data_IF_623895711051
#
_entry.id   IF_623895711051
#
_cell.length_a   1.000
_cell.length_b   1.000
_cell.length_c   1.000
_cell.angle_alpha   90.00
_cell.angle_beta   90.00
_cell.angle_gamma   90.00
#
_symmetry.space_group_name_H-M   'P 1'
#
loop_
_entity.id
_entity.type
_entity.pdbx_description
1 polymer ?
#
# COMPACT_ATOMS: atom_id res chain seq x y z
N UNK A 1 -20.00 -14.29 3.73
CA UNK A 1 -20.03 -14.54 5.45
C UNK A 1 -20.96 -13.51 5.94
N UNK A 2 -21.73 -14.08 6.91
CA UNK A 2 -22.25 -13.11 7.66
C UNK A 2 -21.93 -13.54 9.08
N UNK A 3 -21.87 -12.54 10.03
CA UNK A 3 -21.23 -12.80 11.42
C UNK A 3 -22.45 -12.14 12.39
N UNK A 4 -22.71 -12.92 13.32
CA UNK A 4 -24.02 -12.42 14.14
C UNK A 4 -23.61 -12.73 15.51
N UNK A 5 -23.43 -11.69 16.49
CA UNK A 5 -22.81 -11.88 17.82
C UNK A 5 -24.17 -11.17 18.91
N UNK A 6 -24.47 -12.18 19.62
CA UNK A 6 -25.26 -11.99 20.72
C UNK A 6 -24.80 -11.86 22.12
N UNK A 7 -25.46 -11.17 23.06
CA UNK A 7 -24.84 -11.84 24.78
C UNK A 7 -25.40 -13.11 24.54
N UNK A 8 -24.75 -13.86 25.35
CA UNK A 8 -25.16 -15.17 26.31
C UNK A 8 -25.66 -15.30 27.82
N UNK A 9 -27.20 -15.06 27.34
CA UNK A 9 -27.67 -15.03 29.16
C UNK A 9 -27.18 -15.68 29.96
N UNK A 10 -26.80 -16.61 29.51
CA UNK A 10 -26.05 -18.00 31.13
C UNK A 10 -25.24 -17.61 31.67
N UNK A 11 -24.05 -16.57 30.91
CA UNK A 11 -22.91 -15.89 31.03
C UNK A 11 -23.53 -14.48 32.61
N UNK A 12 -24.60 -14.02 32.67
CA UNK A 12 -25.09 -12.90 33.42
C UNK A 12 -24.69 -13.18 34.43
N UNK A 13 -25.27 -14.03 35.42
CA UNK A 13 -25.09 -14.56 36.76
C UNK A 13 -23.54 -14.66 37.29
N UNK A 14 -22.43 -14.30 36.34
CA UNK A 14 -21.26 -14.31 36.62
C UNK A 14 -20.71 -12.40 36.86
N UNK A 15 -22.15 -11.96 36.86
CA UNK A 15 -21.87 -9.91 36.96
C UNK A 15 -23.02 -9.91 38.29
N UNK A 16 -22.13 -9.24 39.08
CA UNK A 16 -22.69 -9.21 40.42
C UNK A 16 -24.43 -8.48 41.18
N UNK A 17 -24.95 -8.04 39.45
CA UNK A 17 -25.95 -7.27 39.52
C UNK A 17 -26.90 -7.26 37.97
N UNK A 18 -26.61 -8.52 37.44
CA UNK A 18 -27.62 -7.97 36.31
C UNK A 18 -27.76 -9.47 36.06
N UNK A 19 -29.34 -8.85 35.59
CA UNK A 19 -30.18 -9.75 34.83
C UNK A 19 -30.56 -9.57 33.34
N UNK A 20 -30.94 -8.50 33.11
CA UNK A 20 -29.96 -8.34 31.37
C UNK A 20 -29.22 -7.05 31.62
N UNK A 21 -28.27 -7.52 30.82
CA UNK A 21 -27.45 -6.28 30.34
C UNK A 21 -27.60 -4.83 30.14
N UNK A 22 -28.42 -4.53 29.69
CA UNK A 22 -29.12 -3.07 29.24
C UNK A 22 -30.39 -3.36 29.24
N UNK A 23 -31.24 -2.47 29.90
CA UNK A 23 -32.09 -2.12 29.96
C UNK A 23 -33.09 -1.93 28.22
N UNK A 24 -32.18 -1.42 27.36
CA UNK A 24 -32.44 -1.28 25.99
C UNK A 24 -32.82 -2.72 25.50
N UNK A 25 -32.20 -3.94 25.70
CA UNK A 25 -32.59 -5.08 25.42
C UNK A 25 -33.80 -5.62 25.34
N UNK A 26 -34.09 -6.43 23.72
CA UNK A 26 -35.58 -6.90 24.15
C UNK A 26 -35.74 -7.93 24.30
N UNK A 27 -34.34 -8.94 24.31
CA UNK A 27 -34.49 -10.43 24.62
C UNK A 27 -32.79 -10.53 24.73
N UNK A 28 -32.48 -11.31 25.97
CA UNK A 28 -31.11 -12.18 25.75
C UNK A 28 -31.25 -13.52 25.76
N UNK A 29 -30.59 -14.09 24.42
CA UNK A 29 -30.72 -16.07 24.46
C UNK A 29 -29.88 -16.53 25.37
N UNK A 30 -30.16 -17.62 25.61
CA UNK A 30 -29.08 -18.56 26.07
C UNK A 30 -28.46 -19.69 24.60
N UNK A 31 -27.15 -20.41 25.16
CA UNK A 31 -26.56 -20.87 23.99
C UNK A 31 -27.74 -21.94 23.13
N UNK A 32 -28.79 -22.48 23.59
CA UNK A 32 -29.50 -23.38 22.91
C UNK A 32 -30.66 -22.47 22.07
N UNK A 33 -31.40 -21.60 22.27
CA UNK A 33 -32.03 -20.75 22.01
C UNK A 33 -31.66 -19.81 20.60
N UNK A 34 -30.24 -19.43 20.53
CA UNK A 34 -29.22 -19.22 19.79
C UNK A 34 -28.79 -19.96 18.70
N UNK A 35 -28.32 -21.30 19.15
CA UNK A 35 -27.77 -22.46 18.03
C UNK A 35 -29.02 -22.77 17.43
N UNK A 36 -30.21 -23.06 17.87
CA UNK A 36 -31.77 -23.35 17.43
C UNK A 36 -32.03 -22.59 16.65
N UNK A 37 -32.34 -21.31 16.51
CA UNK A 37 -32.42 -20.42 15.57
C UNK A 37 -31.50 -19.79 14.54
N UNK A 38 -30.31 -20.07 14.95
CA UNK A 38 -29.05 -19.89 13.99
C UNK A 38 -28.88 -20.96 12.87
N UNK A 39 -29.02 -22.51 13.46
CA UNK A 39 -29.24 -23.72 12.79
C UNK A 39 -30.40 -23.66 11.65
N UNK A 40 -31.64 -23.31 12.48
CA UNK A 40 -33.13 -23.31 11.33
C UNK A 40 -32.75 -22.25 10.43
N UNK A 41 -32.21 -20.42 10.69
CA UNK A 41 -31.64 -19.66 9.42
C UNK A 41 -31.01 -20.00 8.21
N UNK A 42 -29.57 -21.23 8.75
CA UNK A 42 -28.33 -21.31 8.22
C UNK A 42 -29.47 -22.84 6.90
N UNK A 43 -30.01 -23.48 7.69
CA UNK A 43 -30.67 -24.63 6.85
C UNK A 43 -31.39 -23.53 5.63
N UNK A 44 -32.30 -23.02 6.27
CA UNK A 44 -33.39 -22.25 5.35
C UNK A 44 -33.23 -21.29 4.19
N UNK A 45 -31.78 -20.41 4.62
CA UNK A 45 -30.67 -20.18 3.36
C UNK A 45 -29.84 -20.92 2.67
N UNK A 46 -29.46 -21.77 3.32
CA UNK A 46 -28.47 -22.69 2.34
C UNK A 46 -27.03 -21.84 3.11
N UNK A 47 -27.05 -22.24 4.03
CA UNK A 47 -25.53 -21.81 4.88
C UNK A 47 -25.45 -23.07 5.49
N UNK A 48 -23.99 -23.00 6.07
CA UNK A 48 -23.56 -23.34 7.38
C UNK A 48 -22.99 -22.53 8.36
N UNK A 49 -23.30 -22.90 9.56
CA UNK A 49 -23.21 -22.09 10.51
C UNK A 49 -21.60 -22.28 11.98
N UNK A 50 -20.97 -22.35 12.23
CA UNK A 50 -20.40 -22.21 13.07
C UNK A 50 -20.09 -21.40 14.41
N UNK A 51 -20.15 -21.84 15.72
CA UNK A 51 -20.34 -21.50 16.68
C UNK A 51 -19.06 -21.27 17.54
N UNK A 52 -18.82 -19.83 18.04
CA UNK A 52 -17.66 -19.34 18.81
C UNK A 52 -17.98 -18.10 19.48
N UNK A 53 -17.30 -17.35 20.51
CA UNK A 53 -17.83 -16.47 21.28
C UNK A 53 -16.31 -15.74 21.93
N UNK A 54 -16.65 -14.33 22.90
CA UNK A 54 -15.64 -13.89 22.94
C UNK A 54 -16.20 -13.88 24.98
N UNK A 55 -15.02 -13.51 25.30
CA UNK A 55 -15.33 -13.66 26.60
C UNK A 55 -15.22 -14.65 27.23
N UNK A 56 -14.03 -15.09 27.46
CA UNK A 56 -13.82 -16.90 28.32
C UNK A 56 -14.15 -16.32 29.93
N UNK A 57 -15.16 -17.42 30.11
CA UNK A 57 -15.37 -17.72 31.85
C UNK A 57 -14.46 -17.52 32.53
N UNK A 58 -14.37 -16.66 33.93
CA UNK A 58 -12.96 -16.93 35.15
C UNK A 58 -12.80 -18.81 35.38
N UNK A 59 -11.85 -18.99 35.66
CA UNK A 59 -11.61 -20.51 36.30
C UNK A 59 -12.85 -21.44 37.17
N UNK A 60 -13.26 -22.42 36.81
CA UNK A 60 -14.32 -22.94 37.62
C UNK A 60 -15.80 -22.42 36.92
N UNK A 61 -16.28 -21.58 35.99
CA UNK A 61 -17.26 -21.32 35.45
C UNK A 61 -17.04 -21.70 33.49
N UNK A 62 -16.56 -22.00 33.09
CA UNK A 62 -16.28 -23.46 31.77
C UNK A 62 -17.62 -23.62 31.37
N UNK A 63 -18.54 -23.70 32.09
CA UNK A 63 -19.98 -24.53 32.05
C UNK A 63 -20.66 -23.13 31.44
N UNK A 64 -20.56 -22.17 31.74
CA UNK A 64 -21.51 -21.13 30.90
C UNK A 64 -21.42 -20.71 29.62
N UNK A 65 -20.30 -21.31 28.84
CA UNK A 65 -19.56 -20.94 27.84
C UNK A 65 -19.35 -19.14 27.82
N UNK A 66 -18.95 -18.85 26.35
CA UNK A 66 -18.58 -17.63 26.09
C UNK A 66 -19.59 -16.36 26.98
N UNK A 67 -18.75 -15.51 27.19
CA UNK A 67 -20.28 -14.23 27.60
C UNK A 67 -20.69 -13.14 26.20
N UNK A 68 -19.92 -13.57 25.17
CA UNK A 68 -20.65 -13.23 24.16
C UNK A 68 -20.60 -14.58 23.19
N UNK A 69 -21.70 -14.82 22.71
CA UNK A 69 -21.85 -15.80 21.78
C UNK A 69 -21.90 -15.45 19.79
N UNK A 70 -21.18 -15.95 19.44
CA UNK A 70 -21.19 -15.67 17.88
C UNK A 70 -21.63 -17.13 16.74
N UNK A 71 -22.32 -16.80 16.09
CA UNK A 71 -22.68 -17.25 14.58
C UNK A 71 -21.96 -17.18 13.34
N UNK A 72 -20.70 -17.78 12.86
CA UNK A 72 -20.09 -17.32 11.60
C UNK A 72 -20.93 -18.14 10.66
N UNK A 73 -21.90 -17.66 9.81
CA UNK A 73 -22.37 -17.91 8.76
C UNK A 73 -22.10 -17.88 7.03
N UNK A 74 -21.41 -19.41 6.71
CA UNK A 74 -20.62 -19.38 5.15
C UNK A 74 -22.15 -19.94 4.43
N UNK A 75 -21.81 -19.23 3.46
CA UNK A 75 -22.94 -20.25 2.03
C UNK A 75 -22.35 -21.14 1.60
N UNK A 76 -23.32 -21.86 1.58
CA UNK A 76 -22.51 -23.55 1.16
C UNK A 76 -22.55 -23.50 -0.41
N UNK A 77 -21.37 -23.64 -0.98
CA UNK A 77 -20.86 -23.09 -2.44
C UNK A 77 -21.50 -24.78 -3.33
N UNK A 78 -21.82 -26.02 -2.40
CA UNK A 78 -21.96 -26.91 -3.39
C UNK A 78 -23.42 -27.15 -4.12
N UNK A 79 -24.15 -26.24 -3.80
CA UNK A 79 -25.17 -26.14 -5.19
C UNK A 79 -25.24 -24.45 -5.60
N UNK A 80 -24.75 -24.18 -7.40
CA UNK A 80 -25.59 -23.15 -7.76
C UNK A 80 -27.26 -23.51 -8.05
N UNK A 81 -27.41 -23.11 -6.62
CA UNK A 81 -28.84 -22.86 -6.35
C UNK A 81 -28.91 -21.54 -7.60
N UNK A 82 -30.13 -22.55 -8.60
CA UNK A 82 -30.73 -21.47 -9.82
C UNK A 82 -30.76 -19.93 -9.51
N UNK A 83 -29.81 -19.20 -9.92
CA UNK A 83 -29.53 -18.02 -9.51
C UNK A 83 -31.48 -17.27 -9.68
N UNK A 84 -31.99 -17.35 -8.90
CA UNK A 84 -33.02 -16.06 -8.99
C UNK A 84 -32.25 -14.52 -9.23
N UNK A 85 -32.14 -14.88 -10.60
CA UNK A 85 -31.89 -13.49 -11.39
C UNK A 85 -33.35 -12.58 -10.92
N UNK A 86 -33.67 -12.20 -10.04
CA UNK A 86 -34.50 -10.91 -9.92
C UNK A 86 -33.80 -10.13 -10.36
N UNK A 87 -34.10 -9.25 -11.57
CA UNK A 87 -33.68 -7.81 -11.90
C UNK A 87 -33.27 -6.81 -10.66
N UNK A 88 -32.31 -6.32 -10.71
CA UNK A 88 -32.31 -5.73 -9.32
C UNK A 88 -33.24 -4.00 -9.63
N UNK A 89 -34.06 -4.63 -8.79
CA UNK A 89 -35.36 -3.89 -8.83
C UNK A 89 -34.73 -2.12 -7.77
N UNK A 90 -34.36 -1.14 -8.28
CA UNK A 90 -33.76 -0.24 -7.84
C UNK A 90 -34.25 0.42 -6.69
N UNK A 91 -33.91 -0.21 -5.55
CA UNK A 91 -34.60 -0.01 -3.99
C UNK A 91 -33.71 0.88 -3.19
N UNK A 92 -33.16 2.19 -3.28
CA UNK A 92 -32.30 2.74 -2.52
C UNK A 92 -33.82 3.32 -1.61
N UNK A 93 -33.57 2.26 -0.47
CA UNK A 93 -34.32 2.41 0.88
C UNK A 93 -33.43 3.29 2.00
N UNK A 94 -32.28 3.64 1.82
CA UNK A 94 -31.24 4.24 2.43
C UNK A 94 -31.07 5.22 2.15
N UNK A 95 -30.85 6.47 3.16
CA UNK A 95 -30.21 7.55 2.62
C UNK A 95 -28.71 7.54 3.00
N UNK A 96 -27.94 7.84 1.84
CA UNK A 96 -26.63 7.73 2.24
C UNK A 96 -26.15 9.11 3.01
N UNK A 97 -25.96 8.91 4.33
CA UNK A 97 -25.44 10.49 4.69
C UNK A 97 -23.99 10.73 4.99
N UNK A 98 -22.97 10.12 4.55
CA UNK A 98 -21.67 10.14 3.65
C UNK A 98 -21.21 9.58 2.95
N UNK A 99 -20.34 9.69 1.63
CA UNK A 99 -19.82 8.54 0.88
C UNK A 99 -18.12 9.18 1.02
N UNK A 100 -17.18 8.60 0.84
CA UNK A 100 -15.61 8.76 0.66
C UNK A 100 -15.66 7.31 -0.58
N UNK A 101 -14.88 8.07 -1.37
CA UNK A 101 -13.52 7.37 -2.49
C UNK A 101 -11.99 7.91 -2.39
N UNK A 102 -11.73 6.74 -2.02
CA UNK A 102 -9.62 6.73 -1.55
C UNK A 102 -9.26 6.65 -3.13
N UNK A 103 -8.16 7.61 -3.40
CA UNK A 103 -7.16 7.38 -4.65
C UNK A 103 -6.34 5.97 -4.32
N UNK A 104 -6.18 5.69 -5.83
CA UNK A 104 -5.83 4.40 -5.75
C UNK A 104 -5.10 4.54 -7.00
N UNK A 105 -4.05 3.90 -7.17
CA UNK A 105 -2.58 3.16 -8.12
C UNK A 105 -3.25 2.63 -9.29
N UNK A 106 -4.49 1.94 -9.08
CA UNK A 106 -5.19 1.25 -9.90
C UNK A 106 -5.90 2.69 -10.95
N UNK A 107 -6.21 3.71 -10.82
CA UNK A 107 -6.80 4.79 -11.32
C UNK A 107 -5.28 5.38 -12.00
N UNK A 108 -5.93 5.54 -13.26
CA UNK A 108 -4.70 6.25 -14.37
C UNK A 108 -4.19 7.24 -13.90
N UNK A 109 -5.01 8.13 -13.64
CA UNK A 109 -4.91 9.57 -12.89
C UNK A 109 -4.02 9.77 -11.94
N UNK A 110 -4.84 8.48 -11.23
CA UNK A 110 -3.48 8.82 -9.36
C UNK A 110 -1.94 7.62 -10.11
N UNK A 111 -2.44 7.07 -10.63
CA UNK A 111 -0.52 6.25 -11.24
C UNK A 111 0.28 7.34 -11.75
N UNK A 112 -0.68 8.19 -12.54
CA UNK A 112 0.32 9.27 -13.50
C UNK A 112 1.31 10.33 -12.67
N UNK A 113 0.47 10.97 -11.93
CA UNK A 113 0.57 11.84 -10.94
C UNK A 113 1.65 11.09 -10.15
N UNK A 114 1.43 10.39 -9.53
CA UNK A 114 2.65 9.19 -8.22
C UNK A 114 3.91 9.00 -9.02
N UNK A 115 3.65 8.12 -10.65
CA UNK A 115 4.88 8.40 -11.05
C UNK A 115 5.90 9.83 -11.66
N UNK A 116 4.85 10.40 -12.46
CA UNK A 116 5.54 12.09 -13.01
C UNK A 116 6.12 12.26 -11.50
N UNK A 117 5.86 12.04 -9.74
CA UNK A 117 6.26 12.82 -8.87
C UNK A 117 7.48 12.17 -8.93
N UNK A 118 7.56 10.25 -8.28
CA UNK A 118 8.66 9.94 -7.87
C UNK A 118 10.04 9.34 -9.50
N UNK A 119 9.62 10.26 -10.38
CA UNK A 119 10.71 10.23 -11.55
C UNK A 119 11.22 11.41 -11.43
N UNK A 120 10.50 12.80 -11.59
CA UNK A 120 11.60 13.84 -11.38
C UNK A 120 12.03 13.99 -9.92
N UNK A 121 12.04 13.15 -9.16
CA UNK A 121 12.16 12.98 -7.75
C UNK A 121 13.60 11.89 -7.95
N UNK A 122 13.94 10.87 -8.65
CA UNK A 122 14.99 10.17 -8.46
C UNK A 122 16.15 10.92 -9.90
N UNK A 123 15.40 11.53 -10.69
CA UNK A 123 16.25 12.05 -11.90
C UNK A 123 17.15 13.46 -11.29
N UNK A 124 16.20 14.06 -10.40
CA UNK A 124 17.06 15.26 -9.67
C UNK A 124 18.08 15.21 -8.89
N UNK A 125 17.57 13.55 -8.14
CA UNK A 125 18.84 13.24 -7.04
C UNK A 125 20.20 12.45 -8.23
N UNK A 126 19.98 11.51 -9.36
CA UNK A 126 20.67 11.40 -9.84
C UNK A 126 21.56 12.41 -10.62
N UNK A 127 20.59 13.18 -11.26
CA UNK A 127 21.81 14.84 -11.48
C UNK A 127 22.48 15.56 -10.24
N UNK A 128 21.58 15.80 -9.32
CA UNK A 128 22.79 16.21 -8.11
C UNK A 128 24.38 15.88 -7.68
N UNK A 129 23.82 13.92 -8.03
CA UNK A 129 24.68 13.58 -7.41
C UNK A 129 25.89 13.30 -8.37
N UNK A 130 25.59 13.03 -9.91
CA UNK A 130 26.39 13.55 -11.11
C UNK A 130 27.19 14.70 -10.91
N UNK A 131 26.14 15.93 -10.74
CA UNK A 131 27.55 16.91 -10.79
C UNK A 131 28.18 17.44 -9.67
N UNK A 132 27.72 16.86 -7.81
CA UNK A 132 28.67 16.38 -7.13
C UNK A 132 30.11 15.66 -7.44
N UNK A 133 30.21 14.59 -8.50
CA UNK A 133 31.16 13.74 -8.59
C UNK A 133 32.22 14.71 -10.18
N UNK A 134 31.77 15.32 -10.73
CA UNK A 134 32.31 15.88 -11.10
C UNK A 134 33.15 17.31 -10.81
N UNK A 135 32.47 17.81 -9.90
CA UNK A 135 32.88 18.78 -9.05
C UNK A 135 34.59 18.23 -8.29
N UNK A 136 34.03 16.85 -7.61
CA UNK A 136 35.46 16.00 -6.99
C UNK A 136 36.15 15.47 -7.45
N UNK A 137 36.37 14.86 -9.54
CA UNK A 137 37.55 14.88 -10.10
C UNK A 137 37.69 16.37 -10.94
N UNK A 138 37.51 17.46 -10.73
CA UNK A 138 37.93 18.81 -10.95
C UNK A 138 38.96 19.03 -9.70
N UNK A 139 38.51 18.91 -8.69
CA UNK A 139 39.01 19.06 -7.41
C UNK A 139 40.64 18.38 -7.41
N UNK A 140 40.16 17.25 -7.77
CA UNK A 140 41.41 16.16 -7.91
C UNK A 140 42.27 16.43 -9.22
N UNK A 141 41.70 16.68 -9.88
CA UNK A 141 42.83 17.45 -11.37
C UNK A 141 43.53 18.23 -10.89
N UNK A 142 42.40 19.36 -10.05
CA UNK A 142 43.42 20.93 -10.24
C UNK A 142 44.44 20.90 -8.52
N UNK A 143 44.69 19.77 -8.11
CA UNK A 143 45.48 19.04 -6.53
C UNK A 143 46.49 18.06 -6.92
N UNK A 144 47.99 18.52 -6.67
CA UNK A 144 49.26 17.46 -7.16
C UNK A 144 48.64 16.28 -5.95
N UNK A 145 49.53 15.33 -6.19
CA UNK A 145 48.95 14.06 -5.36
C UNK A 145 49.96 13.99 -4.37
N UNK A 146 50.05 14.98 -3.53
CA UNK A 146 50.35 14.60 -2.03
C UNK A 146 49.54 13.30 -1.20
N UNK A 147 50.48 12.59 -0.49
CA UNK A 147 49.57 11.76 0.27
C UNK A 147 48.84 11.74 1.43
N UNK A 148 48.11 10.40 1.54
CA UNK A 148 46.75 10.35 2.87
C UNK A 148 46.06 11.73 2.98
N UNK A 149 44.56 11.63 2.70
CA UNK A 149 43.61 11.11 3.41
C UNK A 149 42.96 9.91 2.29
N UNK A 150 42.18 8.97 2.93
CA UNK A 150 41.60 8.25 2.37
C UNK A 150 39.54 9.18 2.37
N UNK A 151 39.47 9.66 1.72
CA UNK A 151 38.11 10.06 1.66
C UNK A 151 36.96 9.30 1.74
N UNK A 152 36.21 9.16 2.67
CA UNK A 152 35.24 8.55 2.74
C UNK A 152 34.43 7.94 1.67
N UNK A 153 34.04 6.88 1.65
CA UNK A 153 33.55 6.04 -0.15
C UNK A 153 32.04 6.85 -0.48
N UNK A 154 32.25 7.25 -1.67
CA UNK A 154 30.96 8.27 -1.90
C UNK A 154 29.53 7.80 -1.39
N UNK A 155 29.63 6.30 -1.39
CA UNK A 155 28.28 6.05 -1.37
C UNK A 155 27.28 6.21 0.58
N UNK A 156 27.71 7.25 1.06
CA UNK A 156 27.47 7.35 2.34
C UNK A 156 27.06 9.02 2.54
N UNK A 157 26.73 10.16 2.09
CA UNK A 157 26.33 11.16 2.33
C UNK A 157 25.02 11.20 1.70
N UNK A 158 24.14 10.37 0.99
CA UNK A 158 22.51 10.32 0.51
C UNK A 158 21.84 9.42 -0.21
N UNK A 159 22.84 8.28 0.48
CA UNK A 159 22.30 6.86 0.17
C UNK A 159 20.80 5.91 0.12
N UNK A 160 20.25 5.84 -0.26
CA UNK A 160 19.13 4.38 0.10
C UNK A 160 19.99 3.37 0.23
N UNK A 161 19.70 2.86 1.47
CA UNK A 161 20.58 1.72 2.06
C UNK A 161 19.37 0.51 0.82
N UNK A 162 20.19 0.14 -0.77
CA UNK A 162 19.63 -0.51 -1.31
C UNK A 162 20.34 -2.64 -0.45
N UNK A 163 19.30 -3.05 -1.25
CA UNK A 163 19.51 -4.77 -1.15
C UNK A 163 20.82 -5.08 -2.38
N UNK A 164 21.51 -6.08 -2.01
CA UNK A 164 22.49 -6.85 -3.15
C UNK A 164 21.94 -7.02 -4.35
N UNK A 165 20.76 -6.94 -4.26
CA UNK A 165 19.96 -7.47 -5.24
C UNK A 165 19.52 -6.38 -5.94
N UNK A 166 19.28 -5.12 -5.70
CA UNK A 166 18.17 -3.77 -5.72
C UNK A 166 20.00 -3.20 -6.30
N UNK A 167 21.17 -3.14 -5.52
CA UNK A 167 22.52 -2.76 -6.39
C UNK A 167 22.79 -3.39 -7.37
N UNK A 168 22.48 -4.35 -7.87
CA UNK A 168 22.99 -5.49 -8.99
C UNK A 168 22.02 -4.68 -10.17
N UNK A 169 20.80 -4.67 -9.89
CA UNK A 169 19.32 -4.14 -10.83
C UNK A 169 19.72 -2.69 -11.19
N UNK A 170 20.45 -2.19 -10.42
CA UNK A 170 20.85 -0.76 -10.36
C UNK A 170 22.17 -0.96 -11.29
N UNK A 171 23.13 -1.46 -11.09
CA UNK A 171 24.51 -1.49 -11.48
C UNK A 171 24.29 -2.18 -13.10
N UNK A 172 23.34 -2.70 -13.42
CA UNK A 172 23.10 -3.81 -14.75
C UNK A 172 22.48 -2.85 -15.35
N UNK A 173 22.02 -1.44 -15.15
CA UNK A 173 20.89 -0.84 -16.10
C UNK A 173 21.92 0.62 -16.46
N UNK A 174 21.38 0.60 -17.70
CA UNK A 174 21.93 2.14 -18.59
C UNK A 174 22.69 3.14 -17.91
N UNK A 175 23.71 3.72 -17.67
CA UNK A 175 23.99 4.98 -16.81
C UNK A 175 23.40 6.36 -17.52
N UNK A 176 23.10 6.82 -16.24
CA UNK A 176 23.41 8.53 -16.91
C UNK A 176 24.26 8.97 -17.55
N UNK A 177 23.90 9.89 -18.41
CA UNK A 177 24.86 10.61 -19.62
C UNK A 177 24.64 11.88 -19.46
N UNK A 178 25.39 13.16 -19.79
CA UNK A 178 25.60 14.11 -20.73
C UNK A 178 25.96 14.52 -22.11
N UNK A 179 24.68 15.24 -22.71
CA UNK A 179 25.45 15.98 -23.82
C UNK A 179 25.17 17.15 -24.00
N UNK A 180 26.11 17.85 -23.78
CA UNK A 180 26.37 19.28 -23.71
C UNK A 180 26.09 19.56 -22.39
N UNK A 181 25.02 20.47 -22.05
CA UNK A 181 24.95 21.11 -20.94
C UNK A 181 22.99 20.07 -20.16
N UNK A 182 23.06 19.20 -20.99
CA UNK A 182 21.94 18.68 -20.74
C UNK A 182 22.30 16.85 -20.05
N UNK A 183 21.21 16.92 -18.94
CA UNK A 183 21.58 15.42 -18.23
C UNK A 183 20.88 14.46 -18.53
N UNK A 184 21.00 13.15 -19.31
CA UNK A 184 20.21 12.28 -19.72
C UNK A 184 20.13 11.01 -18.50
N UNK A 185 18.65 10.79 -18.29
CA UNK A 185 18.39 9.15 -17.10
C UNK A 185 17.36 8.40 -18.19
N UNK A 186 18.05 7.19 -18.90
CA UNK A 186 17.52 6.56 -19.29
C UNK A 186 16.21 5.76 -18.62
N UNK A 187 15.20 5.63 -18.98
CA UNK A 187 13.77 5.20 -18.75
C UNK A 187 14.07 3.76 -17.80
N UNK A 188 15.11 2.96 -18.32
CA UNK A 188 15.49 1.24 -18.01
C UNK A 188 16.40 1.66 -16.88
N UNK A 189 16.77 2.75 -16.59
CA UNK A 189 17.63 2.97 -15.28
C UNK A 189 16.51 3.53 -13.81
N UNK A 190 15.75 4.42 -14.31
CA UNK A 190 14.50 5.26 -13.52
C UNK A 190 13.43 3.76 -13.52
N UNK A 191 13.40 2.59 -13.88
CA UNK A 191 12.53 1.90 -13.55
C UNK A 191 13.59 0.18 -12.38
N UNK A 192 15.00 0.15 -12.54
CA UNK A 192 16.01 -0.27 -11.77
C UNK A 192 15.68 0.49 -10.45
N UNK A 193 15.15 1.27 -9.99
CA UNK A 193 15.08 1.65 -8.34
C UNK A 193 13.57 0.99 -7.61
N UNK A 194 14.13 0.61 -6.75
CA UNK A 194 13.10 0.42 -5.75
C UNK A 194 11.71 0.94 -6.04
N UNK A 195 11.94 2.81 -5.48
CA UNK A 195 10.25 2.60 -5.53
C UNK A 195 9.84 3.05 -7.02
N UNK A 196 10.14 3.04 -8.32
CA UNK A 196 9.70 3.04 -9.66
C UNK A 196 9.13 1.90 -9.59
N UNK A 197 9.79 0.46 -9.59
CA UNK A 197 9.87 -0.69 -9.73
C UNK A 197 8.73 -1.29 -9.01
N UNK A 198 8.06 -0.54 -8.18
CA UNK A 198 7.04 -1.13 -7.05
C UNK A 198 6.06 -0.68 -8.16
N UNK A 199 5.67 0.01 -8.75
CA UNK A 199 4.82 0.31 -9.92
C UNK A 199 4.39 -0.91 -11.01
N UNK A 200 5.08 -1.53 -11.11
CA UNK A 200 5.09 -2.40 -12.01
C UNK A 200 4.82 -2.46 -13.37
N UNK A 201 5.39 -1.17 -14.14
CA UNK A 201 4.94 -0.41 -14.86
C UNK A 201 6.47 -0.83 -15.85
N UNK A 202 5.82 -1.38 -17.68
CA UNK A 202 7.20 -1.20 -18.20
C UNK A 202 7.56 -0.32 -18.52
N UNK A 203 8.77 0.12 -20.00
CA UNK A 203 8.93 1.15 -20.33
C UNK A 203 8.22 2.38 -21.51
N UNK A 204 7.53 1.19 -22.05
CA UNK A 204 6.38 1.53 -22.92
C UNK A 204 5.19 2.86 -22.11
N UNK A 205 4.76 1.75 -21.16
CA UNK A 205 3.94 2.39 -20.26
C UNK A 205 3.76 3.31 -19.38
N UNK A 206 5.37 3.68 -19.15
CA UNK A 206 6.47 4.38 -18.04
C UNK A 206 6.23 5.38 -19.08
N UNK A 207 6.83 5.71 -20.72
CA UNK A 207 7.12 6.28 -21.25
C UNK A 207 5.88 7.38 -21.61
N UNK A 208 4.51 6.50 -21.95
CA UNK A 208 3.16 6.73 -22.19
C UNK A 208 2.75 7.92 -21.10
N UNK A 209 2.79 7.11 -19.82
CA UNK A 209 2.21 8.06 -19.04
C UNK A 209 3.34 9.73 -18.47
N UNK A 210 4.47 9.64 -18.62
CA UNK A 210 4.91 10.66 -18.30
C UNK A 210 5.41 11.64 -19.12
N UNK A 211 5.07 11.24 -20.72
CA UNK A 211 5.47 12.13 -21.89
C UNK A 211 4.64 13.57 -21.87
N UNK A 212 3.86 13.80 -21.77
CA UNK A 212 2.97 15.04 -21.16
C UNK A 212 3.73 15.89 -19.98
N UNK A 213 4.19 15.31 -19.17
CA UNK A 213 4.78 16.17 -17.67
C UNK A 213 6.08 16.16 -17.61
N UNK A 214 7.12 15.45 -18.50
CA UNK A 214 8.34 15.32 -18.35
C UNK A 214 9.47 15.29 -19.71
N UNK A 215 10.13 16.34 -20.24
CA UNK A 215 10.92 16.23 -20.87
C UNK A 215 11.50 14.59 -21.47
N UNK A 216 11.57 14.28 -22.49
CA UNK A 216 11.70 12.99 -23.06
C UNK A 216 12.76 13.15 -23.98
N UNK A 217 13.61 12.19 -24.04
CA UNK A 217 15.07 12.31 -25.68
C UNK A 217 14.37 11.99 -26.58
N UNK A 218 14.56 12.37 -28.17
CA UNK A 218 14.21 12.19 -29.12
C UNK A 218 13.44 10.52 -29.63
N UNK A 219 14.01 10.02 -29.20
CA UNK A 219 13.83 8.33 -29.22
C UNK A 219 12.76 8.09 -28.10
N UNK A 220 12.26 8.95 -27.07
CA UNK A 220 11.68 8.39 -26.07
C UNK A 220 12.51 7.83 -24.79
N UNK A 221 13.51 7.12 -24.62
CA UNK A 221 14.46 6.04 -24.09
C UNK A 221 15.17 6.71 -23.20
N UNK A 222 14.85 7.72 -22.65
CA UNK A 222 15.49 8.83 -21.47
C UNK A 222 14.49 10.43 -21.37
N UNK A 223 14.87 10.10 -19.77
CA UNK A 223 14.62 11.44 -19.38
C UNK A 223 15.31 13.14 -19.46
N UNK A 224 15.17 13.78 -19.60
CA UNK A 224 16.23 15.17 -20.19
C UNK A 224 15.77 16.37 -19.09
N UNK A 225 16.97 16.13 -18.50
CA UNK A 225 16.77 17.77 -17.94
C UNK A 225 18.39 18.33 -17.91
N UNK A 226 18.17 19.65 -17.70
CA UNK A 226 19.31 20.75 -17.44
C UNK A 226 20.25 20.09 -16.72
N UNK A 227 21.39 19.76 -17.16
CA UNK A 227 22.58 19.59 -16.02
C UNK A 227 22.70 20.79 -14.81
N UNK A 228 22.96 21.78 -15.29
CA UNK A 228 22.78 22.96 -14.21
C UNK A 228 21.45 23.79 -14.04
N UNK A 229 21.37 23.79 -12.91
CA UNK A 229 20.33 25.13 -12.53
C UNK A 229 20.23 26.29 -12.65
N UNK A 230 19.85 26.84 -12.34
CA UNK A 230 19.87 28.43 -11.54
C UNK A 230 20.32 28.40 -10.33
N UNK A 231 19.20 27.72 -9.60
CA UNK A 231 19.15 27.22 -7.82
C UNK A 231 20.67 26.15 -7.46
N UNK A 232 21.05 25.87 -8.29
CA UNK A 232 21.84 25.02 -8.02
C UNK A 232 22.81 25.57 -7.20
N UNK A 233 22.83 25.86 -5.67
CA UNK A 233 23.62 26.69 -4.83
C UNK A 233 24.84 26.14 -5.64
N UNK A 234 25.94 27.12 -6.09
CA UNK A 234 27.67 27.39 -6.01
C UNK A 234 28.14 27.75 -4.89
N UNK A 235 28.85 27.31 -3.90
CA UNK A 235 29.49 27.49 -2.95
C UNK A 235 30.71 28.72 -3.29
N UNK A 236 31.19 28.63 -4.54
CA UNK A 236 32.00 29.66 -4.98
C UNK A 236 31.58 31.09 -5.16
N UNK A 237 30.50 31.50 -5.02
CA UNK A 237 30.02 32.87 -5.03
C UNK A 237 29.79 33.94 -4.34
N UNK A 238 31.08 32.96 -3.18
CA UNK A 238 31.12 34.02 -2.13
C UNK A 238 32.84 34.32 -1.50
#
# INVERSE_FOLDING_TARGET
MIVISTPNCEFNPLFPTVTLRDADHKFEWNRMEFQTWALQVADRYNYCVEFTGVGKPPAGAEHVGFCTQIGVFQKNTGKATQSCVSKPLDHHVYKAVYTTSYPSLQQERMLKFVLVGEVLIQVERLRLRHGRMLREQKREADTKPDSSESSPDPHLVLGAVFTEAEKDRIENSPKPFCEGDKFFVPLKRLLAYPKLLRFQVDEDKMRALISESVCLSSDGSAVVVDLHNSWDYRPEDN
#
